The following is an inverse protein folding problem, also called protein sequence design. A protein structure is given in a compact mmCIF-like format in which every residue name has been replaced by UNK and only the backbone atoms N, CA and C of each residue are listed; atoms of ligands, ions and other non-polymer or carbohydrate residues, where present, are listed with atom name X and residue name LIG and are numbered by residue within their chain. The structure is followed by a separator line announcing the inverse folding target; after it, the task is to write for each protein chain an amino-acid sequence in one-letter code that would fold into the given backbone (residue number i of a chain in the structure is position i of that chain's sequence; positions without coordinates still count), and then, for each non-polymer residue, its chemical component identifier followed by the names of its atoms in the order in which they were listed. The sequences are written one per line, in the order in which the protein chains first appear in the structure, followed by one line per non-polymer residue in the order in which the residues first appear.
data_IF_405427281097
#
_entry.id   IF_405427281097
#
_cell.length_a   1.000
_cell.length_b   1.000
_cell.length_c   1.000
_cell.angle_alpha   90.00
_cell.angle_beta   90.00
_cell.angle_gamma   90.00
#
_symmetry.space_group_name_H-M   'P 1'
#
loop_
_entity.id
_entity.type
_entity.pdbx_description
1 polymer ?
#
# COMPACT_ATOMS: atom_id res chain seq x y z
N UNK A 1 -7.22 -25.22 13.96
CA UNK A 1 -6.78 -23.61 13.76
C UNK A 1 -6.20 -22.94 14.68
N UNK A 2 -4.99 -22.88 15.36
CA UNK A 2 -4.72 -21.96 16.06
C UNK A 2 -5.39 -20.69 15.94
N UNK A 3 -5.35 -19.43 17.16
CA UNK A 3 -5.32 -18.09 16.67
C UNK A 3 -4.16 -17.17 15.51
N UNK A 4 -2.75 -17.88 15.91
CA UNK A 4 -2.03 -17.42 15.16
C UNK A 4 -1.99 -17.67 13.52
N UNK A 5 -2.68 -18.94 13.09
CA UNK A 5 -2.59 -19.60 12.01
C UNK A 5 -3.89 -18.49 11.24
N UNK A 6 -5.33 -18.36 12.03
CA UNK A 6 -6.24 -17.45 11.70
C UNK A 6 -5.69 -16.27 11.26
N UNK A 7 -4.80 -15.60 11.80
CA UNK A 7 -4.41 -14.14 11.45
C UNK A 7 -3.42 -14.44 10.62
N UNK A 8 -2.32 -15.30 10.55
CA UNK A 8 -1.68 -15.67 9.45
C UNK A 8 -2.65 -15.60 7.86
N UNK A 9 -3.59 -16.26 8.30
CA UNK A 9 -4.25 -16.43 7.24
C UNK A 9 -4.63 -15.06 6.31
N UNK A 10 -5.38 -14.86 7.34
CA UNK A 10 -5.77 -12.59 7.35
C UNK A 10 -5.15 -11.63 6.62
N UNK A 11 -3.24 -12.03 6.97
CA UNK A 11 -2.79 -11.31 6.50
C UNK A 11 -2.64 -11.85 5.17
N UNK A 12 -2.37 -12.76 4.82
CA UNK A 12 -1.99 -13.18 3.09
C UNK A 12 -3.12 -13.20 2.42
N UNK A 13 -4.55 -13.61 3.11
CA UNK A 13 -5.70 -12.83 1.74
C UNK A 13 -5.62 -11.22 1.70
N UNK A 14 -5.34 -10.55 3.05
CA UNK A 14 -5.13 -9.34 2.49
C UNK A 14 -4.03 -8.98 1.86
N UNK A 15 -2.84 -9.20 1.88
CA UNK A 15 -2.17 -8.85 1.15
C UNK A 15 -2.26 -9.30 -0.32
N UNK A 16 -2.13 -10.65 -0.15
CA UNK A 16 -2.73 -10.99 -1.35
C UNK A 16 -4.00 -10.70 -2.02
N UNK A 17 -4.59 -9.85 -1.83
CA UNK A 17 -5.61 -8.86 -2.85
C UNK A 17 -5.18 -7.39 -2.63
N UNK A 18 -4.45 -6.70 -1.65
CA UNK A 18 -4.04 -5.51 -1.67
C UNK A 18 -3.15 -5.19 -2.43
N UNK A 19 -2.21 -6.30 -2.58
CA UNK A 19 -0.40 -5.76 -3.01
C UNK A 19 -0.87 -5.94 -5.05
N UNK A 20 -1.42 -7.06 -5.45
CA UNK A 20 -2.09 -6.77 -6.80
C UNK A 20 -2.39 -6.02 -7.84
N UNK A 21 -3.82 -5.49 -6.68
CA UNK A 21 -4.24 -4.04 -7.21
C UNK A 21 -3.39 -2.75 -6.89
N UNK A 22 -2.12 -2.68 -6.37
CA UNK A 22 -1.85 -1.63 -6.01
C UNK A 22 -0.44 -2.08 -7.22
N UNK A 23 0.26 -3.08 -7.50
CA UNK A 23 0.86 -3.38 -8.23
C UNK A 23 0.27 -2.81 -9.86
N UNK A 24 -0.91 -3.28 -10.50
CA UNK A 24 -1.85 -3.19 -11.85
C UNK A 24 -1.84 -2.09 -11.16
N UNK A 25 -2.50 -1.03 -10.85
CA UNK A 25 -2.98 0.29 -11.45
C UNK A 25 -1.46 1.20 -11.61
N UNK A 26 -0.02 0.75 -10.62
CA UNK A 26 1.03 1.28 -10.66
C UNK A 26 1.62 0.88 -12.18
N UNK A 27 1.54 -0.33 -13.00
CA UNK A 27 1.96 0.01 -13.77
C UNK A 27 1.42 -0.05 -15.19
N UNK A 28 -0.17 0.10 -14.83
CA UNK A 28 -1.18 0.72 -15.70
C UNK A 28 -0.68 2.53 -16.05
N UNK A 29 0.05 3.04 -14.46
CA UNK A 29 -0.18 4.50 -15.04
C UNK A 29 1.49 4.23 -15.47
N UNK A 30 2.45 3.50 -15.67
CA UNK A 30 3.82 3.80 -16.11
C UNK A 30 3.38 3.24 -17.56
N UNK A 31 2.13 2.81 -18.03
CA UNK A 31 1.81 2.60 -19.53
C UNK A 31 1.40 4.02 -20.39
N UNK A 32 1.14 4.86 -19.93
CA UNK A 32 1.69 6.18 -20.00
C UNK A 32 2.82 6.77 -20.73
N UNK A 33 4.09 6.14 -20.86
CA UNK A 33 5.48 6.20 -21.09
C UNK A 33 5.80 7.49 -21.26
N UNK A 34 4.95 8.64 -20.18
CA UNK A 34 5.38 9.86 -19.80
C UNK A 34 6.46 9.34 -18.60
N UNK A 35 7.98 10.11 -19.18
CA UNK A 35 9.28 10.67 -17.94
C UNK A 35 9.03 11.34 -16.73
N UNK A 36 8.71 10.80 -15.67
CA UNK A 36 8.76 11.39 -14.28
C UNK A 36 9.99 12.15 -13.96
N UNK A 37 10.26 13.31 -13.93
CA UNK A 37 11.93 13.38 -13.13
C UNK A 37 11.73 13.27 -11.37
N UNK A 38 11.78 12.24 -11.26
CA UNK A 38 12.45 12.14 -9.33
C UNK A 38 13.23 13.06 -8.72
N UNK A 39 14.78 13.43 -9.34
CA UNK A 39 15.25 14.64 -8.79
C UNK A 39 15.00 15.58 -8.58
N UNK A 40 13.49 16.15 -8.77
CA UNK A 40 12.55 16.97 -8.29
C UNK A 40 12.21 16.69 -6.38
N UNK A 41 12.46 15.10 -6.06
CA UNK A 41 12.35 15.16 -4.79
C UNK A 41 13.25 15.42 -3.76
N UNK A 42 14.38 15.46 -4.54
CA UNK A 42 15.20 15.82 -3.50
C UNK A 42 16.29 14.18 -2.89
N UNK A 43 17.24 14.15 -2.74
CA UNK A 43 18.49 13.30 -2.16
C UNK A 43 17.60 12.32 -0.96
N UNK A 44 17.22 12.51 -0.64
CA UNK A 44 16.83 12.20 1.02
C UNK A 44 15.39 11.39 0.50
N UNK A 45 14.45 11.69 -0.11
CA UNK A 45 13.42 11.03 -0.10
C UNK A 45 13.82 9.97 -1.19
N UNK A 46 15.11 10.30 -2.60
CA UNK A 46 15.09 9.00 -2.71
C UNK A 46 15.85 7.73 -2.60
N UNK A 47 16.84 8.32 -1.25
CA UNK A 47 17.84 6.99 -1.23
C UNK A 47 17.27 6.50 0.27
N UNK A 48 15.96 6.82 0.98
CA UNK A 48 15.22 6.35 1.62
C UNK A 48 14.25 6.09 1.40
N UNK A 49 13.04 6.35 0.83
CA UNK A 49 11.64 5.61 0.69
C UNK A 49 11.78 4.42 -0.21
N UNK A 50 12.27 4.18 -1.00
CA UNK A 50 12.21 3.09 -2.06
C UNK A 50 12.81 1.69 -1.41
N UNK A 51 14.00 2.27 -0.32
CA UNK A 51 14.94 1.06 0.14
C UNK A 51 14.01 0.43 1.28
N UNK A 52 13.18 1.72 2.34
CA UNK A 52 12.19 1.45 3.06
C UNK A 52 11.34 0.33 2.49
N UNK A 53 10.44 0.93 1.69
CA UNK A 53 9.32 0.25 1.15
C UNK A 53 9.63 -1.46 0.89
N UNK A 54 10.56 -1.70 0.10
CA UNK A 54 11.33 -2.94 -0.76
C UNK A 54 11.52 -3.78 1.05
N UNK A 55 12.46 -2.93 1.85
CA UNK A 55 12.46 -3.59 3.04
C UNK A 55 11.12 -4.13 4.02
N UNK A 56 10.35 -3.42 3.93
CA UNK A 56 9.15 -3.89 4.76
C UNK A 56 8.15 -4.82 3.97
N UNK A 57 8.32 -4.69 2.43
CA UNK A 57 8.05 -5.52 1.47
C UNK A 57 8.10 -7.02 1.95
N UNK A 58 9.48 -6.90 1.62
CA UNK A 58 10.40 -8.45 1.94
C UNK A 58 9.88 -9.14 3.47
N UNK A 59 9.89 -7.76 4.22
CA UNK A 59 9.44 -8.58 5.92
C UNK A 59 7.92 -8.95 6.09
N UNK A 60 7.33 -8.89 5.17
CA UNK A 60 6.22 -9.32 5.03
C UNK A 60 5.87 -10.28 4.09
N UNK A 61 7.00 -10.77 3.25
CA UNK A 61 6.75 -12.22 2.44
C UNK A 61 7.79 -12.86 3.03
N UNK A 62 8.64 -12.90 3.83
CA UNK A 62 9.60 -13.79 5.35
C UNK A 62 8.65 -14.18 6.47
N UNK A 63 7.32 -12.91 6.49
CA UNK A 63 6.61 -13.53 7.39
C UNK A 63 5.55 -14.71 7.04
N UNK A 64 4.94 -14.30 5.59
CA UNK A 64 4.14 -15.29 4.97
C UNK A 64 5.19 -16.87 4.62
N UNK A 65 6.17 -16.70 4.58
CA UNK A 65 7.33 -17.53 3.98
C UNK A 65 7.26 -18.63 5.53
N UNK A 66 7.87 -17.62 5.81
CA UNK A 66 8.31 -18.24 7.25
C UNK A 66 8.55 -17.59 8.73
N UNK A 67 7.18 -17.74 9.79
CA UNK A 67 7.03 -16.84 10.50
C UNK A 67 8.01 -16.83 11.53
N UNK A 68 8.44 -18.12 11.88
CA UNK A 68 9.78 -18.02 12.81
C UNK A 68 11.05 -17.14 12.44
N UNK A 69 10.96 -16.71 10.70
CA UNK A 69 12.06 -15.72 10.82
C UNK A 69 12.06 -14.47 11.50
N UNK A 70 10.58 -14.27 11.60
CA UNK A 70 9.94 -12.96 12.09
C UNK A 70 9.59 -13.08 13.77
N UNK A 71 10.48 -14.31 14.06
CA UNK A 71 9.21 -14.17 15.98
C UNK A 71 10.36 -12.99 16.25
N UNK A 72 10.88 -12.44 15.98
CA UNK A 72 12.02 -11.54 16.88
C UNK A 72 10.97 -9.86 17.09
N UNK A 73 10.31 -9.71 15.75
CA UNK A 73 9.23 -8.70 16.03
C UNK A 73 7.88 -8.95 16.17
N UNK A 74 7.46 -10.14 16.74
CA UNK A 74 6.36 -10.26 17.25
C UNK A 74 5.74 -9.41 18.55
N UNK A 75 4.89 -9.20 18.82
CA UNK A 75 3.95 -8.73 19.94
C UNK A 75 2.95 -9.33 20.95
N UNK A 76 2.71 -9.77 22.22
CA UNK A 76 2.05 -10.18 22.38
C UNK A 76 0.89 -9.22 22.73
N UNK A 77 0.31 -8.97 21.31
CA UNK A 77 -1.80 -8.15 21.35
C UNK A 77 -2.82 -9.33 21.83
N UNK A 78 -3.62 -8.46 22.23
CA UNK A 78 -4.93 -9.16 22.92
C UNK A 78 -5.51 -9.82 21.49
N UNK A 79 -6.44 -10.58 21.45
CA UNK A 79 -7.72 -11.01 20.47
C UNK A 79 -7.96 -10.21 19.61
N UNK A 80 -8.62 -9.09 20.37
CA UNK A 80 -9.27 -8.04 19.80
C UNK A 80 -8.65 -7.43 18.84
N UNK A 81 -7.46 -7.04 19.65
CA UNK A 81 -6.67 -5.60 19.07
C UNK A 81 -6.14 -6.14 17.89
N UNK A 82 -5.91 -7.24 17.79
CA UNK A 82 -5.55 -8.18 16.33
C UNK A 82 -6.45 -7.87 15.57
N UNK A 83 -7.89 -8.27 15.68
CA UNK A 83 -9.28 -8.36 14.99
C UNK A 83 -9.33 -6.89 14.75
N UNK A 84 -9.00 -6.04 15.25
CA UNK A 84 -9.57 -4.71 15.15
C UNK A 84 -8.29 -4.15 14.10
N UNK A 85 -7.15 -4.74 13.89
CA UNK A 85 -6.01 -4.39 12.91
C UNK A 85 -6.51 -5.52 11.48
N UNK A 86 -7.31 -6.63 11.80
CA UNK A 86 -7.54 -7.05 10.73
C UNK A 86 -9.05 -5.95 9.69
N UNK A 87 -9.62 -5.66 10.61
CA UNK A 87 -10.82 -4.52 10.19
C UNK A 87 -10.28 -3.40 9.56
N UNK A 88 -9.46 -2.60 10.48
CA UNK A 88 -8.36 -1.56 9.59
C UNK A 88 -7.70 -2.04 8.22
N UNK A 89 -7.11 -2.74 7.79
CA UNK A 89 -6.48 -3.54 7.17
C UNK A 89 -7.41 -3.98 5.89
N UNK A 90 -8.67 -4.37 6.11
CA UNK A 90 -9.70 -4.49 5.14
C UNK A 90 -10.50 -3.04 4.84
N UNK A 91 -10.66 -1.75 5.55
CA UNK A 91 -11.29 -0.71 5.68
C UNK A 91 -9.96 -0.19 4.33
N UNK A 92 -8.88 -0.03 4.98
CA UNK A 92 -7.47 0.83 4.23
C UNK A 92 -7.65 0.44 2.82
N UNK A 93 -7.50 -0.66 2.77
CA UNK A 93 -7.52 -1.96 1.57
C UNK A 93 -8.82 -1.47 0.59
N UNK A 94 -9.85 -1.24 0.91
CA UNK A 94 -10.83 -1.02 0.12
C UNK A 94 -10.66 0.50 -0.02
N UNK A 95 -10.60 1.59 1.06
CA UNK A 95 -10.42 2.77 1.17
C UNK A 95 -9.25 3.04 -0.47
N UNK A 96 -8.31 2.42 -0.23
CA UNK A 96 -7.06 2.19 -1.39
C UNK A 96 -7.54 2.00 -2.02
N UNK A 97 -7.99 1.04 -2.79
CA UNK A 97 -8.83 0.12 -4.42
C UNK A 97 -9.95 1.14 -4.63
N UNK A 98 -10.72 1.90 -3.89
CA UNK A 98 -11.58 2.87 -4.50
C UNK A 98 -10.65 4.24 -4.83
N UNK A 99 -9.63 4.93 -4.07
CA UNK A 99 -8.80 5.75 -4.69
C UNK A 99 -7.95 5.34 -5.73
N UNK A 100 -7.23 4.16 -6.60
CA UNK A 100 -6.79 4.00 -6.87
C UNK A 100 -7.61 3.88 -8.15
N UNK A 101 -8.88 2.89 -8.34
CA UNK A 101 -9.78 3.27 -8.97
C UNK A 101 -10.56 4.80 -9.19
N UNK A 102 -10.45 5.44 -8.44
CA UNK A 102 -10.88 7.43 -9.04
C UNK A 102 -9.57 7.85 -9.79
N UNK A 103 -8.59 7.74 -8.90
CA UNK A 103 -7.20 8.39 -9.76
C UNK A 103 -6.90 7.99 -10.78
N UNK A 104 -6.70 6.93 -11.24
CA UNK A 104 -6.68 6.36 -13.00
C UNK A 104 -5.40 5.95 -12.62
N UNK A 105 -4.93 6.91 -13.82
CA UNK A 105 -3.04 7.22 -14.54
C UNK A 105 -2.80 8.21 -13.86
N UNK A 106 -3.40 9.26 -13.08
CA UNK A 106 -2.74 10.19 -12.58
C UNK A 106 -2.16 9.71 -11.58
N UNK A 107 -2.20 8.56 -10.81
CA UNK A 107 -0.82 8.19 -9.92
C UNK A 107 0.19 8.69 -10.54
N UNK A 108 1.33 8.81 -9.47
CA UNK A 108 2.22 8.73 -9.92
C UNK A 108 3.28 8.23 -8.10
N UNK A 109 4.31 7.73 -8.50
CA UNK A 109 5.53 7.14 -7.68
C UNK A 109 6.19 8.36 -7.12
N UNK A 110 5.74 9.49 -7.35
CA UNK A 110 6.56 10.93 -6.94
C UNK A 110 5.83 11.78 -7.21
N UNK A 111 6.37 13.06 -5.83
CA UNK A 111 5.67 13.95 -5.97
C UNK A 111 5.21 14.99 -7.24
N UNK A 112 6.13 14.95 -8.17
CA UNK A 112 5.97 15.23 -9.88
C UNK A 112 4.46 15.00 -10.60
N UNK A 113 3.95 16.14 -10.99
CA UNK A 113 2.97 16.23 -11.51
C UNK A 113 2.81 15.49 -13.04
N UNK A 114 2.14 15.03 -13.72
CA UNK A 114 1.76 14.69 -15.22
C UNK A 114 1.41 15.74 -15.67
N UNK A 115 2.03 15.69 -17.03
CA UNK A 115 1.87 17.06 -17.95
C UNK A 115 0.56 17.33 -18.19
N UNK A 116 -0.35 15.92 -18.51
CA UNK A 116 -2.01 15.92 -18.71
C UNK A 116 -2.93 15.74 -17.31
N UNK A 117 -1.93 15.62 -16.02
CA UNK A 117 -2.42 15.98 -14.75
C UNK A 117 -4.41 16.47 -14.59
N UNK A 118 -5.08 15.49 -14.68
CA UNK A 118 -6.70 16.01 -14.12
C UNK A 118 -6.90 15.90 -12.97
N UNK A 119 -7.47 16.89 -12.32
CA UNK A 119 -7.89 17.25 -10.71
C UNK A 119 -9.04 15.97 -11.09
N UNK A 120 -9.00 15.29 -9.85
CA UNK A 120 -10.00 14.56 -9.63
C UNK A 120 -10.75 15.02 -8.34
N UNK A 121 -12.01 15.25 -8.77
CA UNK A 121 -12.86 15.12 -7.45
C UNK A 121 -14.40 14.15 -7.34
N UNK A 122 -14.29 13.08 -7.88
CA UNK A 122 -15.14 12.29 -7.76
C UNK A 122 -14.54 11.34 -6.75
N UNK A 123 -15.43 10.21 -6.67
CA UNK A 123 -15.13 8.97 -5.64
C UNK A 123 -14.36 9.79 -4.11
N UNK A 124 -13.37 9.08 -3.37
CA UNK A 124 -12.84 9.52 -1.97
C UNK A 124 -12.35 11.42 -2.63
N UNK A 125 -11.99 11.39 -3.45
CA UNK A 125 -11.70 12.44 -3.41
C UNK A 125 -12.83 13.51 -2.81
N UNK A 126 -14.13 13.18 -3.41
CA UNK A 126 -15.25 14.27 -2.73
C UNK A 126 -14.82 14.99 -1.22
N UNK A 127 -14.80 14.13 -0.49
CA UNK A 127 -14.38 14.10 1.04
C UNK A 127 -12.73 14.81 1.74
N UNK A 128 -12.09 13.94 0.71
CA UNK A 128 -10.44 14.22 1.27
C UNK A 128 -9.79 14.47 0.29
N UNK A 129 -8.72 15.15 0.63
CA UNK A 129 -7.59 15.68 -0.56
C UNK A 129 -6.65 14.49 -0.79
N UNK A 130 -6.26 13.75 -0.17
CA UNK A 130 -5.42 13.09 0.00
C UNK A 130 -5.83 11.75 0.70
N UNK A 131 -6.88 10.85 0.01
CA UNK A 131 -7.30 9.51 0.46
C UNK A 131 -6.50 8.78 0.20
N UNK A 132 -5.71 8.50 -1.05
CA UNK A 132 -4.36 7.46 -0.43
C UNK A 132 -3.20 7.66 0.43
N UNK A 133 -3.07 8.75 1.13
CA UNK A 133 -2.44 8.71 2.51
C UNK A 133 -3.45 8.42 3.84
N UNK A 134 -4.41 8.24 3.68
CA UNK A 134 -5.07 7.58 5.08
C UNK A 134 -5.61 6.46 4.95
N UNK A 135 -5.47 5.57 3.75
CA UNK A 135 -5.30 4.26 3.37
C UNK A 135 -5.07 3.56 3.54
#
# INVERSE_FOLDING_TARGET
MSHDEIFRIAVIAVTGVVMPIGLYHRIRSQATGEKLDRRQEGLFILATLRPIGLLLSVSVVAYVISPRSMAWSSLPLSVWLRWAGVVLALAGGGLLTWTFRSIGTNITDTVVTRKNHVLVTHGPYRWVRHPFYGS
#
